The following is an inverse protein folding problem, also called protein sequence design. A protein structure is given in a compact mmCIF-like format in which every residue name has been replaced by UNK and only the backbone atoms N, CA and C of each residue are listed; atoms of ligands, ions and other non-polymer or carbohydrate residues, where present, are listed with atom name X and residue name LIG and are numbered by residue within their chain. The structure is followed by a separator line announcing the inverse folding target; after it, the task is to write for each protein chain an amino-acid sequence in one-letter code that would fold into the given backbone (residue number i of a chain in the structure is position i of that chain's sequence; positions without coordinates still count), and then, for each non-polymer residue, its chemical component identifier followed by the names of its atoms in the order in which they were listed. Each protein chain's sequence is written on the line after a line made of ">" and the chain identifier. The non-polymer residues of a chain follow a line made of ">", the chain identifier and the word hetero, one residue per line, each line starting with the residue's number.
data_IF_199505774214
#
_entry.id   IF_199505774214
#
_cell.length_a   1.000
_cell.length_b   1.000
_cell.length_c   1.000
_cell.angle_alpha   90.00
_cell.angle_beta   90.00
_cell.angle_gamma   90.00
#
_symmetry.space_group_name_H-M   'P 1'
#
loop_
_entity.id
_entity.type
_entity.pdbx_description
1 polymer ?
#
# COMPACT_ATOMS: atom_id res chain seq x y z
N UNK A 1 -23.13 1.50 -78.24
CA UNK A 1 -24.14 0.52 -78.85
C UNK A 1 -25.23 0.00 -77.40
N UNK A 2 -26.77 0.80 -77.47
CA UNK A 2 -27.53 -0.14 -76.39
C UNK A 2 -27.04 -0.22 -75.08
N UNK A 3 -27.56 0.31 -73.65
CA UNK A 3 -28.35 0.89 -73.51
C UNK A 3 -29.43 -0.58 -73.05
N UNK A 4 -29.92 -1.10 -72.10
CA UNK A 4 -31.35 -1.59 -71.21
C UNK A 4 -30.94 -0.92 -69.87
N UNK A 5 -31.96 -0.11 -69.20
CA UNK A 5 -32.42 -0.03 -68.20
C UNK A 5 -33.36 -1.45 -67.65
N UNK A 6 -33.07 -1.76 -66.77
CA UNK A 6 -33.80 -2.13 -66.14
C UNK A 6 -34.52 -1.66 -64.66
N UNK A 7 -35.91 -0.83 -64.27
CA UNK A 7 -36.71 -0.24 -63.64
C UNK A 7 -37.18 -1.71 -62.78
N UNK A 8 -36.79 -2.25 -61.32
CA UNK A 8 -37.86 -2.71 -60.45
C UNK A 8 -37.92 -2.34 -59.39
N UNK A 9 -39.42 -1.28 -59.26
CA UNK A 9 -40.06 -1.15 -58.01
C UNK A 9 -40.75 -2.44 -57.21
N UNK A 10 -39.90 -2.17 -56.04
CA UNK A 10 -40.72 -3.60 -54.81
C UNK A 10 -41.19 -2.49 -53.83
N UNK A 11 -42.80 -2.90 -53.94
CA UNK A 11 -43.88 -2.08 -52.83
C UNK A 11 -43.03 -2.34 -51.54
N UNK A 12 -43.79 -1.10 -50.95
CA UNK A 12 -43.84 -0.86 -49.37
C UNK A 12 -44.50 -1.72 -48.65
N UNK A 13 -44.83 -2.75 -47.32
CA UNK A 13 -45.05 -2.99 -46.63
C UNK A 13 -45.12 -2.49 -44.85
N UNK A 14 -45.94 -1.50 -44.85
CA UNK A 14 -45.73 -1.00 -43.52
C UNK A 14 -46.84 -2.04 -42.62
N UNK A 15 -45.64 -2.91 -41.67
CA UNK A 15 -46.71 -3.68 -40.37
C UNK A 15 -45.94 -2.56 -39.65
N UNK A 16 -46.97 -2.31 -38.70
CA UNK A 16 -46.76 -1.18 -37.40
C UNK A 16 -47.56 -2.32 -36.67
N UNK A 17 -46.25 -3.09 -35.40
CA UNK A 17 -46.45 -3.56 -34.89
C UNK A 17 -46.09 -3.00 -33.26
N UNK A 18 -47.37 -1.92 -32.84
CA UNK A 18 -47.24 -1.60 -31.33
C UNK A 18 -47.02 -2.96 -30.22
N UNK A 19 -45.59 -3.29 -30.03
CA UNK A 19 -45.00 -3.91 -28.98
C UNK A 19 -45.18 -3.07 -27.76
N UNK A 20 -45.40 -2.99 -26.55
CA UNK A 20 -45.70 -2.19 -25.59
C UNK A 20 -44.19 -2.90 -24.76
N UNK A 21 -43.08 -2.63 -24.92
CA UNK A 21 -41.78 -3.36 -24.41
C UNK A 21 -42.38 -2.92 -22.35
N UNK A 22 -42.45 -3.99 -22.38
CA UNK A 22 -42.54 -4.16 -21.04
C UNK A 22 -41.36 -3.66 -20.54
N UNK A 23 -40.45 -2.63 -19.83
CA UNK A 23 -39.16 -2.01 -19.11
C UNK A 23 -38.80 -2.89 -18.58
N UNK A 24 -37.71 -3.77 -18.87
CA UNK A 24 -37.19 -5.08 -17.69
C UNK A 24 -36.66 -3.79 -16.63
N UNK A 25 -37.29 -3.63 -15.66
CA UNK A 25 -36.42 -3.26 -14.29
C UNK A 25 -34.79 -4.20 -14.60
N UNK A 26 -34.19 -3.58 -15.06
CA UNK A 26 -32.45 -4.20 -14.26
C UNK A 26 -32.85 -4.13 -13.03
N UNK A 27 -32.50 -4.89 -12.14
CA UNK A 27 -32.36 -5.31 -10.82
C UNK A 27 -31.01 -4.26 -10.77
N UNK A 28 -31.39 -3.45 -9.45
CA UNK A 28 -30.68 -2.30 -9.05
C UNK A 28 -29.61 -3.31 -8.42
N UNK A 29 -28.58 -3.07 -8.81
CA UNK A 29 -27.55 -3.96 -7.99
C UNK A 29 -27.37 -2.47 -7.05
N UNK A 30 -28.22 -3.05 -5.38
CA UNK A 30 -27.87 -2.29 -4.40
C UNK A 30 -26.39 -2.60 -3.91
N UNK A 31 -25.38 -1.84 -4.82
CA UNK A 31 -24.35 -2.25 -3.84
C UNK A 31 -23.92 -1.75 -2.49
N UNK A 32 -24.09 -3.19 -1.99
CA UNK A 32 -24.22 -3.11 -0.69
C UNK A 32 -22.02 -3.29 -0.73
N UNK A 33 -22.40 -1.60 -0.06
CA UNK A 33 -21.06 -1.29 0.01
C UNK A 33 -20.27 -1.74 1.13
N UNK A 34 -19.42 -2.62 0.68
CA UNK A 34 -18.55 -3.70 1.06
C UNK A 34 -17.62 -2.35 2.06
N UNK A 35 -17.61 -2.83 3.39
CA UNK A 35 -17.25 -1.83 4.23
C UNK A 35 -15.74 -2.11 3.93
N UNK A 36 -14.88 -0.62 3.31
CA UNK A 36 -13.89 -0.69 2.77
C UNK A 36 -12.77 -1.58 3.71
N UNK A 37 -12.02 -1.79 3.53
CA UNK A 37 -10.83 -3.10 3.97
C UNK A 37 -9.51 -2.57 3.84
N UNK A 38 -8.79 -2.16 4.33
CA UNK A 38 -7.13 -1.61 3.70
C UNK A 38 -6.52 -2.99 4.10
N UNK A 39 -5.40 -2.96 3.35
CA UNK A 39 -4.29 -4.24 3.69
C UNK A 39 -3.73 -4.23 5.01
N UNK A 40 -4.10 -4.97 5.87
CA UNK A 40 -3.17 -4.99 7.56
C UNK A 40 -2.29 -5.70 7.67
N UNK A 41 -1.48 -4.23 7.82
CA UNK A 41 0.00 -4.15 7.99
C UNK A 41 0.80 -4.71 9.10
N UNK A 42 0.14 -4.27 10.65
CA UNK A 42 0.04 -4.66 11.08
C UNK A 42 0.31 -6.14 11.44
N UNK A 43 -0.81 -6.95 10.79
CA UNK A 43 -0.89 -8.21 11.29
C UNK A 43 -0.01 -9.03 10.37
N UNK A 44 -0.02 -8.58 8.92
CA UNK A 44 1.28 -9.08 8.37
C UNK A 44 2.35 -9.20 8.64
N UNK A 45 3.09 -8.18 9.28
CA UNK A 45 4.09 -7.64 10.22
C UNK A 45 4.22 -8.49 11.22
N UNK A 46 3.52 -8.80 12.06
CA UNK A 46 3.64 -9.99 13.23
C UNK A 46 4.02 -11.33 12.42
N UNK A 47 3.29 -11.80 11.55
CA UNK A 47 3.87 -12.73 10.88
C UNK A 47 5.17 -12.98 10.50
N UNK A 48 5.55 -12.02 9.82
CA UNK A 48 6.96 -11.94 9.18
C UNK A 48 8.13 -11.81 10.27
N UNK A 49 7.72 -11.30 11.46
CA UNK A 49 8.14 -11.35 12.15
C UNK A 49 8.41 -12.77 13.32
N UNK A 50 7.10 -13.61 13.09
CA UNK A 50 7.36 -14.47 13.80
C UNK A 50 8.71 -15.79 13.16
N UNK A 51 8.26 -15.77 11.73
CA UNK A 51 8.82 -16.38 10.46
C UNK A 51 10.55 -15.98 11.06
N UNK A 52 10.80 -14.93 10.89
CA UNK A 52 12.37 -15.14 11.24
C UNK A 52 12.63 -15.30 12.77
N UNK A 53 11.97 -15.31 13.58
CA UNK A 53 11.88 -16.22 14.92
C UNK A 53 12.00 -17.33 14.72
N UNK A 54 11.42 -18.23 13.88
CA UNK A 54 11.56 -19.35 13.90
C UNK A 54 12.36 -20.15 12.66
N UNK A 55 13.18 -19.23 12.05
CA UNK A 55 14.27 -19.52 11.04
C UNK A 55 15.70 -19.40 11.82
N UNK A 56 15.60 -19.56 12.87
CA UNK A 56 16.93 -19.90 14.09
C UNK A 56 18.16 -18.57 13.66
N UNK A 57 17.97 -17.68 13.18
CA UNK A 57 18.70 -16.58 12.68
C UNK A 57 18.59 -15.29 13.31
N UNK A 58 20.00 -15.28 14.25
CA UNK A 58 19.71 -13.81 14.95
C UNK A 58 20.13 -12.92 13.50
N UNK A 59 18.89 -11.48 13.68
CA UNK A 59 19.39 -10.75 12.60
C UNK A 59 20.49 -10.00 12.83
N UNK A 60 21.16 -9.32 12.00
CA UNK A 60 22.48 -7.82 12.33
C UNK A 60 21.84 -6.59 12.85
N UNK A 61 21.66 -5.81 13.09
CA UNK A 61 21.61 -4.38 13.22
C UNK A 61 22.99 -3.47 13.15
N UNK A 62 22.71 -2.77 11.87
CA UNK A 62 23.46 -1.61 11.95
C UNK A 62 22.67 -0.60 11.62
N UNK A 63 23.40 0.39 12.85
CA UNK A 63 23.32 1.96 13.05
C UNK A 63 23.92 2.91 12.67
N UNK A 64 23.58 3.89 11.66
CA UNK A 64 24.56 4.68 11.07
C UNK A 64 24.20 6.29 11.64
N UNK A 65 25.10 6.88 12.36
CA UNK A 65 25.20 8.80 13.42
C UNK A 65 25.70 9.04 12.90
N UNK A 66 25.62 10.49 11.72
CA UNK A 66 27.04 11.30 11.42
C UNK A 66 27.73 10.33 10.62
N UNK A 67 27.46 9.60 9.26
CA UNK A 67 28.49 9.03 8.71
C UNK A 67 29.25 7.74 9.39
N UNK A 68 29.21 7.33 10.66
CA UNK A 68 29.43 6.56 11.61
C UNK A 68 28.72 5.04 11.54
N UNK A 69 29.25 4.21 11.34
CA UNK A 69 27.76 2.93 11.38
C UNK A 69 28.55 2.01 12.45
N UNK A 70 27.90 1.49 12.93
CA UNK A 70 28.29 0.69 14.03
C UNK A 70 27.10 -0.74 13.44
N UNK A 71 27.50 -2.32 14.21
CA UNK A 71 27.06 -3.19 14.48
C UNK A 71 26.94 -4.10 15.18
N UNK A 72 25.41 -4.78 15.31
CA UNK A 72 25.36 -5.77 16.47
C UNK A 72 24.07 -6.90 16.89
N UNK A 73 24.94 -7.78 16.99
CA UNK A 73 23.70 -8.88 16.53
C UNK A 73 22.45 -8.62 17.55
N UNK A 74 21.49 -8.70 16.82
CA UNK A 74 20.28 -8.75 17.50
C UNK A 74 19.62 -10.18 18.00
N UNK A 75 19.59 -10.08 19.50
CA UNK A 75 19.09 -11.64 20.17
C UNK A 75 17.28 -11.34 19.68
N UNK A 76 17.01 -12.70 19.21
CA UNK A 76 15.57 -13.22 19.67
C UNK A 76 14.75 -12.35 20.18
N UNK A 77 14.80 -12.39 21.29
CA UNK A 77 14.20 -12.12 22.60
C UNK A 77 14.15 -10.50 22.41
N UNK A 78 15.25 -9.53 21.61
CA UNK A 78 14.84 -8.59 21.74
C UNK A 78 14.19 -7.84 20.14
N UNK A 79 13.63 -8.44 19.44
CA UNK A 79 14.11 -8.98 17.93
C UNK A 79 12.18 -7.68 17.84
N UNK A 80 11.31 -7.78 18.38
CA UNK A 80 10.13 -7.28 18.86
C UNK A 80 10.24 -5.87 19.15
N UNK A 81 10.89 -5.97 20.47
CA UNK A 81 11.55 -4.42 20.64
C UNK A 81 12.34 -3.04 19.12
N UNK A 82 13.07 -4.26 18.88
CA UNK A 82 14.03 -3.35 17.61
C UNK A 82 13.09 -3.07 16.38
N UNK A 83 11.97 -3.84 16.78
CA UNK A 83 11.04 -3.28 15.06
C UNK A 83 10.04 -2.91 15.60
N UNK A 84 9.50 -2.52 16.98
CA UNK A 84 8.22 -2.01 17.67
C UNK A 84 7.76 -0.69 16.42
N UNK A 85 8.70 0.03 15.72
CA UNK A 85 8.45 1.07 15.24
C UNK A 85 7.21 0.66 14.00
N UNK A 86 7.45 -0.46 13.53
CA UNK A 86 6.46 -0.67 12.77
C UNK A 86 5.43 -1.45 12.81
N UNK A 87 4.64 -1.63 13.78
CA UNK A 87 3.76 -2.83 14.82
C UNK A 87 2.94 -1.38 15.26
N UNK A 88 3.43 0.07 15.55
CA UNK A 88 2.41 1.18 16.12
C UNK A 88 2.24 2.39 15.04
N UNK A 89 1.47 2.88 15.03
CA UNK A 89 0.06 3.07 15.58
C UNK A 89 -0.02 1.82 14.22
N UNK A 90 -1.73 0.85 15.45
CA UNK A 90 -1.98 -0.72 14.50
C UNK A 90 -2.56 -0.06 13.11
N UNK A 91 -2.31 -1.02 12.01
CA UNK A 91 -2.78 -0.68 10.81
C UNK A 91 -3.35 -1.78 10.92
N UNK A 92 -4.76 -2.22 10.86
CA UNK A 92 -5.58 -3.24 10.70
C UNK A 92 -6.47 -2.91 9.46
N UNK A 93 -7.49 -4.19 8.71
CA UNK A 93 -8.06 -3.90 7.71
C UNK A 93 -9.60 -2.64 7.87
N UNK A 94 -9.64 -2.31 8.90
CA UNK A 94 -10.33 -1.35 9.32
C UNK A 94 -10.65 0.18 9.89
N UNK A 95 -9.76 -0.08 10.80
CA UNK A 95 -9.45 1.02 11.90
C UNK A 95 -8.81 2.26 11.15
N UNK A 96 -8.92 2.21 10.03
CA UNK A 96 -8.12 3.85 10.02
C UNK A 96 -8.88 4.06 8.21
N UNK A 97 -9.98 3.37 7.98
CA UNK A 97 -10.59 3.78 7.09
C UNK A 97 -11.14 4.99 6.60
N UNK A 98 -11.91 5.95 8.10
CA UNK A 98 -12.19 6.55 7.94
C UNK A 98 -11.52 7.96 8.08
N UNK A 99 -9.93 7.44 7.86
CA UNK A 99 -9.02 8.75 7.97
C UNK A 99 -7.92 8.95 6.81
N UNK A 100 -8.00 7.62 6.23
CA UNK A 100 -7.17 7.26 4.73
C UNK A 100 -8.12 7.16 3.86
N UNK A 101 -7.46 6.66 2.59
CA UNK A 101 -8.00 6.80 1.17
C UNK A 101 -7.18 5.23 0.48
N UNK A 102 -7.50 4.71 0.09
CA UNK A 102 -6.61 3.71 -0.74
C UNK A 102 -6.34 3.82 -2.24
N UNK A 103 -5.34 4.17 -3.04
CA UNK A 103 -5.26 4.60 -3.93
C UNK A 103 -4.63 3.05 -4.79
N UNK A 104 -4.16 2.55 -5.94
CA UNK A 104 -3.83 1.39 -6.65
C UNK A 104 -3.46 1.71 -7.83
N UNK A 105 -2.07 1.26 -8.03
CA UNK A 105 -1.62 1.01 -9.33
C UNK A 105 -0.53 0.32 -9.73
N UNK A 106 -0.10 0.17 -10.92
CA UNK A 106 1.08 -0.55 -11.31
C UNK A 106 2.44 0.21 -11.73
N UNK A 107 3.32 0.38 -10.56
CA UNK A 107 4.40 0.76 -10.57
C UNK A 107 5.48 -0.11 -11.28
N UNK A 108 5.71 -0.21 -12.07
CA UNK A 108 6.36 -0.32 -13.79
C UNK A 108 7.64 -0.17 -12.95
N UNK A 109 7.89 0.65 -12.49
CA UNK A 109 9.82 0.69 -11.71
C UNK A 109 9.98 -0.48 -11.10
N UNK A 110 9.47 -0.69 -10.67
CA UNK A 110 9.82 -1.59 -9.44
C UNK A 110 8.65 -2.79 -9.42
N UNK A 111 8.53 -3.24 -10.35
CA UNK A 111 7.54 -3.95 -11.12
C UNK A 111 6.51 -4.68 -9.55
N UNK A 112 5.28 -3.71 -9.15
CA UNK A 112 4.95 -4.15 -8.35
C UNK A 112 3.17 -2.88 -8.50
N UNK A 113 2.66 -4.07 -8.05
CA UNK A 113 1.20 -3.27 -7.89
C UNK A 113 1.17 -2.48 -6.23
N UNK A 114 1.25 -1.36 -5.95
CA UNK A 114 1.53 -0.77 -5.22
C UNK A 114 -0.52 -0.13 -4.87
N UNK A 115 -0.36 -0.79 -3.44
CA UNK A 115 -1.56 0.34 -2.83
C UNK A 115 -0.88 1.24 -1.61
N UNK A 116 -1.45 2.89 -2.21
CA UNK A 116 -1.09 3.37 -1.47
C UNK A 116 -2.31 4.38 -0.24
N UNK A 117 -1.68 4.48 0.80
CA UNK A 117 -2.83 5.44 1.58
C UNK A 117 -2.55 6.37 2.34
N UNK A 118 -3.26 7.31 1.59
CA UNK A 118 -3.59 8.82 1.87
C UNK A 118 -4.11 9.09 2.74
N UNK A 119 -3.91 10.63 3.66
CA UNK A 119 -4.67 11.41 4.74
C UNK A 119 -6.05 11.81 3.83
N UNK A 120 -7.45 11.79 3.99
CA UNK A 120 -8.71 11.84 3.38
C UNK A 120 -8.81 13.67 3.90
N UNK A 121 -8.16 14.01 5.23
CA UNK A 121 -8.58 15.53 5.70
C UNK A 121 -6.75 15.62 6.78
N UNK A 122 -7.14 16.43 7.75
CA UNK A 122 -6.28 16.62 8.75
C UNK A 122 -5.90 15.42 9.30
N UNK A 123 -5.12 15.32 10.17
CA UNK A 123 -4.79 13.79 10.66
C UNK A 123 -4.71 14.29 12.60
N UNK A 124 -5.29 13.95 13.53
CA UNK A 124 -5.51 14.10 14.86
C UNK A 124 -4.13 14.21 15.17
N UNK A 125 -3.12 15.16 15.99
CA UNK A 125 -2.18 15.28 16.55
C UNK A 125 -1.11 13.60 17.54
N UNK A 126 -2.28 13.19 17.73
CA UNK A 126 -1.67 11.71 18.61
C UNK A 126 -1.77 10.76 17.42
N UNK A 127 -2.24 10.76 16.41
CA UNK A 127 -2.05 9.89 15.16
C UNK A 127 -0.70 10.23 14.74
N UNK A 128 0.46 9.70 14.92
CA UNK A 128 1.84 9.63 14.05
C UNK A 128 1.99 9.08 13.03
N UNK A 129 1.30 8.49 12.43
CA UNK A 129 0.85 8.19 10.95
C UNK A 129 0.45 8.90 10.26
N UNK A 130 1.57 9.10 8.74
CA UNK A 130 1.33 10.11 7.95
C UNK A 130 0.50 9.85 6.53
N UNK A 131 1.55 8.48 6.09
CA UNK A 131 0.96 7.84 4.84
C UNK A 131 1.68 6.57 4.94
N UNK A 132 1.16 5.36 4.22
CA UNK A 132 2.11 4.17 3.95
C UNK A 132 1.36 3.71 2.42
N UNK A 133 2.62 2.49 1.84
CA UNK A 133 2.51 2.06 1.10
C UNK A 133 2.48 0.23 1.48
N UNK A 134 1.94 -0.35 0.10
CA UNK A 134 2.27 -1.30 0.30
C UNK A 134 2.30 -2.24 -1.34
N UNK A 135 3.64 -2.83 -1.29
CA UNK A 135 3.87 -3.32 -2.73
C UNK A 135 3.83 -4.66 -2.98
N UNK A 136 3.21 -5.24 -3.71
CA UNK A 136 2.49 -6.35 -4.28
C UNK A 136 3.19 -6.92 -5.54
N UNK A 137 3.93 -8.07 -5.68
CA UNK A 137 4.26 -8.64 -6.51
C UNK A 137 3.33 -9.48 -7.39
N UNK A 138 2.83 -9.09 -9.04
CA UNK A 138 2.01 -9.08 -9.80
C UNK A 138 2.00 -10.06 -10.24
N UNK A 139 2.91 -11.32 -10.14
CA UNK A 139 2.81 -12.75 -10.51
C UNK A 139 2.23 -13.60 -9.51
N UNK A 140 2.67 -12.72 -8.14
CA UNK A 140 3.03 -14.17 -7.07
C UNK A 140 2.22 -13.44 -6.06
N UNK A 141 1.64 -12.39 -5.97
CA UNK A 141 0.62 -11.90 -5.30
C UNK A 141 1.25 -11.88 -3.71
N UNK A 142 2.65 -11.85 -3.14
CA UNK A 142 3.29 -11.89 -2.40
C UNK A 142 3.56 -9.95 -1.68
N UNK A 143 3.41 -9.38 -0.76
CA UNK A 143 3.96 -8.49 -0.32
C UNK A 143 5.81 -8.75 -0.81
N UNK A 144 6.22 -7.26 -1.53
CA UNK A 144 7.53 -7.29 -1.69
C UNK A 144 7.95 -6.51 -0.89
N UNK A 145 7.00 -5.19 -0.14
CA UNK A 145 7.78 -3.90 0.10
C UNK A 145 6.73 -3.24 1.08
N UNK A 146 6.86 -2.87 2.68
CA UNK A 146 5.49 -2.07 3.50
C UNK A 146 7.03 -0.80 3.52
N UNK A 147 6.22 0.31 3.02
CA UNK A 147 7.20 1.78 3.32
C UNK A 147 6.00 2.40 4.40
N UNK A 148 6.34 3.04 5.29
CA UNK A 148 5.13 3.52 6.37
C UNK A 148 6.61 5.42 6.72
N UNK A 149 5.04 6.23 6.68
CA UNK A 149 5.90 7.79 7.16
C UNK A 149 4.82 7.66 8.31
N UNK A 150 5.99 8.43 9.54
CA UNK A 150 5.42 8.90 10.56
C UNK A 150 6.06 9.82 11.09
N UNK A 151 5.01 11.00 11.64
CA UNK A 151 5.78 12.38 12.16
C UNK A 151 5.53 12.68 13.47
N UNK A 152 6.70 12.00 14.29
CA UNK A 152 6.88 12.08 15.55
C UNK A 152 6.69 13.32 16.15
N UNK A 153 7.23 14.48 15.79
CA UNK A 153 6.63 15.38 16.62
C UNK A 153 7.53 16.40 15.13
N UNK A 154 7.25 17.91 15.50
CA UNK A 154 6.94 19.38 14.48
C UNK A 154 8.48 18.79 13.68
N UNK A 155 9.44 18.38 14.18
CA UNK A 155 11.15 18.31 13.48
C UNK A 155 11.49 17.26 13.55
N UNK A 156 10.55 16.16 13.60
CA UNK A 156 10.96 14.78 13.33
C UNK A 156 10.33 13.63 12.69
N UNK A 157 10.82 13.34 11.66
CA UNK A 157 10.12 12.19 10.76
C UNK A 157 10.88 10.84 11.01
N UNK A 158 10.03 9.85 10.55
CA UNK A 158 10.58 8.21 10.31
C UNK A 158 9.90 7.94 9.13
N UNK A 159 10.61 7.49 7.97
CA UNK A 159 10.60 6.60 7.49
C UNK A 159 10.92 5.08 7.65
N UNK A 160 10.14 4.25 7.60
CA UNK A 160 10.16 2.38 7.55
C UNK A 160 10.16 1.91 6.75
N UNK A 161 11.12 1.13 6.27
CA UNK A 161 11.10 0.21 4.44
C UNK A 161 11.14 -0.99 5.24
N UNK A 162 10.40 -1.87 4.88
CA UNK A 162 10.23 -3.34 5.06
C UNK A 162 10.38 -4.32 3.88
N UNK A 163 11.58 -4.91 3.43
CA UNK A 163 11.53 -5.69 2.13
C UNK A 163 11.39 -7.13 3.01
N UNK A 164 10.36 -7.49 2.49
CA UNK A 164 10.11 -8.84 2.16
C UNK A 164 10.90 -10.14 2.47
N UNK A 165 11.47 -11.09 3.19
CA UNK A 165 11.88 -11.84 3.43
C UNK A 165 13.64 -11.32 3.77
N UNK A 166 14.28 -10.31 3.75
CA UNK A 166 15.28 -9.73 3.66
C UNK A 166 15.70 -8.65 4.84
N UNK A 167 15.26 -7.79 4.73
CA UNK A 167 15.77 -6.62 6.13
C UNK A 167 14.81 -5.60 6.27
N UNK A 168 14.80 -4.79 7.53
CA UNK A 168 13.86 -3.43 7.53
C UNK A 168 14.70 -2.61 7.72
N UNK A 169 14.46 -1.71 7.71
CA UNK A 169 15.34 -0.25 7.91
C UNK A 169 14.41 0.97 8.34
N UNK A 170 14.37 1.47 9.33
CA UNK A 170 14.31 2.84 10.46
C UNK A 170 14.97 4.00 9.74
N UNK A 171 14.88 5.31 9.05
CA UNK A 171 15.50 5.99 8.86
C UNK A 171 14.69 7.17 9.85
N UNK A 172 15.75 8.14 10.50
CA UNK A 172 15.20 9.16 11.47
C UNK A 172 15.56 10.50 10.53
N UNK A 173 14.38 11.18 10.33
CA UNK A 173 14.82 12.54 9.75
C UNK A 173 14.59 13.74 10.47
N UNK A 174 15.64 14.49 10.63
CA UNK A 174 15.25 15.18 11.59
C UNK A 174 15.28 16.64 10.55
N UNK A 175 14.14 18.00 10.91
CA UNK A 175 14.04 19.15 10.19
C UNK A 175 14.32 20.46 11.10
N UNK A 176 15.84 21.36 10.61
CA UNK A 176 16.09 22.28 11.49
C UNK A 176 14.89 23.68 11.32
N UNK A 177 15.37 24.50 12.48
CA UNK A 177 14.69 25.84 12.39
C UNK A 177 14.83 26.57 10.92
N UNK A 178 15.27 26.19 9.81
CA UNK A 178 15.39 26.71 8.68
C UNK A 178 14.42 26.13 7.76
N UNK A 179 13.64 24.57 8.16
CA UNK A 179 13.16 23.16 7.17
C UNK A 179 14.00 22.67 6.30
N UNK A 180 15.41 22.62 6.72
CA UNK A 180 16.48 22.12 6.06
C UNK A 180 16.05 20.58 6.33
N UNK A 181 16.21 19.27 5.63
CA UNK A 181 15.85 17.83 6.31
C UNK A 181 16.79 17.30 6.12
N UNK A 182 17.93 16.46 7.67
CA UNK A 182 18.85 15.88 6.65
C UNK A 182 18.30 14.52 7.50
N UNK A 183 19.15 13.54 7.42
CA UNK A 183 19.32 12.29 7.91
C UNK A 183 20.18 12.11 9.07
N UNK A 184 19.02 11.72 10.31
CA UNK A 184 19.86 11.88 12.01
C UNK A 184 20.25 10.46 12.02
N UNK A 185 19.81 9.81 11.94
CA UNK A 185 20.21 8.42 12.01
C UNK A 185 19.50 7.37 11.07
N UNK A 186 19.83 6.15 11.05
CA UNK A 186 19.70 5.21 10.01
C UNK A 186 19.68 3.96 11.01
N UNK A 187 18.72 2.76 10.91
CA UNK A 187 18.67 1.96 11.57
C UNK A 187 18.21 0.80 10.44
N UNK A 188 19.19 0.05 9.86
CA UNK A 188 18.98 -1.28 8.85
C UNK A 188 19.04 -2.95 10.19
N UNK A 189 18.28 -3.33 9.66
CA UNK A 189 18.14 -4.94 10.61
C UNK A 189 18.08 -5.95 9.56
N UNK A 190 18.89 -6.69 8.98
CA UNK A 190 18.86 -7.76 8.29
C UNK A 190 19.17 -9.14 8.52
N UNK A 191 18.34 -9.90 8.05
CA UNK A 191 18.12 -11.36 8.56
C UNK A 191 18.54 -12.40 6.90
N UNK A 192 18.88 -11.99 6.03
CA UNK A 192 18.92 -12.56 4.86
C UNK A 192 20.11 -13.04 4.89
N UNK A 193 20.59 -13.81 5.22
CA UNK A 193 22.14 -14.08 4.99
C UNK A 193 22.61 -15.39 3.92
#
# INVERSE_FOLDING_TARGET
>A
MKIIISLFAFSFFLNSCTNAEKSAEQPSQKDTLAAQRFFPVTEYLKGEIFNIKNAGVNPLKYTTINEHTDSVWVKMEQLDSVVQEFLHPEIDSVNLTALFIEKSFMDQTLNAVTFTYDPVAALPDSLKLKHWDVYIDPKTNKVKRIYIVKQIDKTKTLQLTWINGQWCKITTIATDDKGIMKVEKEEKIIWDF
#
